data_IF_065106209835
#
_entry.id   IF_065106209835
#
_cell.length_a   1.000
_cell.length_b   1.000
_cell.length_c   1.000
_cell.angle_alpha   90.00
_cell.angle_beta   90.00
_cell.angle_gamma   90.00
#
_symmetry.space_group_name_H-M   'P 1'
#
loop_
_entity.id
_entity.type
_entity.pdbx_description
1 polymer ?
#
# COMPACT_ATOMS: atom_id res chain seq x y z
N UNK A 1 -10.12 -15.51 13.36
CA UNK A 1 -10.87 -15.87 15.14
C UNK A 1 -11.63 -14.56 14.98
N UNK A 2 -12.90 -14.74 14.82
CA UNK A 2 -13.88 -13.47 15.74
C UNK A 2 -13.99 -13.50 17.09
N UNK A 3 -13.98 -12.00 17.16
CA UNK A 3 -14.48 -11.86 18.76
C UNK A 3 -15.42 -10.77 18.58
N UNK A 4 -16.81 -10.49 19.26
CA UNK A 4 -18.23 -9.65 19.51
C UNK A 4 -18.20 -9.47 20.73
N UNK A 5 -18.52 -7.97 21.00
CA UNK A 5 -19.48 -7.66 22.11
C UNK A 5 -18.01 -7.38 22.98
N UNK A 6 -17.03 -7.09 22.77
CA UNK A 6 -15.64 -6.30 23.08
C UNK A 6 -15.83 -5.35 24.09
N UNK A 7 -15.76 -4.56 24.52
CA UNK A 7 -15.51 -3.34 25.37
C UNK A 7 -14.57 -2.39 24.72
N UNK A 8 -15.09 -0.93 24.49
CA UNK A 8 -14.58 -0.33 23.83
C UNK A 8 -13.16 0.34 24.63
N UNK A 9 -12.47 1.10 24.75
CA UNK A 9 -11.00 1.34 25.43
C UNK A 9 -10.54 0.65 26.31
N UNK A 10 -10.95 -1.14 25.93
CA UNK A 10 -10.29 -2.05 27.15
C UNK A 10 -9.29 -2.72 26.43
N UNK A 11 -8.26 -3.02 27.66
CA UNK A 11 -7.05 -4.20 27.17
C UNK A 11 -7.31 -5.73 27.74
N UNK A 12 -7.38 -6.32 26.75
CA UNK A 12 -7.48 -7.98 26.59
C UNK A 12 -6.48 -8.52 27.03
N UNK A 13 -6.21 -9.46 27.76
CA UNK A 13 -5.33 -10.40 27.59
C UNK A 13 -5.91 -11.68 26.79
N UNK A 14 -5.08 -11.88 25.71
CA UNK A 14 -5.69 -13.22 25.12
C UNK A 14 -4.28 -14.18 25.67
N UNK A 15 -4.98 -15.25 24.64
CA UNK A 15 -4.24 -16.85 24.73
C UNK A 15 -4.98 -17.40 23.41
N UNK A 16 -4.11 -18.03 22.88
CA UNK A 16 -4.34 -19.08 21.73
C UNK A 16 -4.13 -20.68 22.36
N UNK A 17 -5.55 -21.38 22.41
CA UNK A 17 -5.40 -22.63 23.15
C UNK A 17 -5.90 -23.71 22.08
N UNK A 18 -5.06 -25.20 21.89
CA UNK A 18 -6.05 -26.12 21.15
C UNK A 18 -7.29 -26.54 21.64
N UNK A 19 -7.85 -27.28 20.72
CA UNK A 19 -9.15 -28.11 21.37
C UNK A 19 -8.69 -29.03 22.48
N UNK A 20 -7.40 -29.36 23.16
CA UNK A 20 -7.33 -29.74 24.12
C UNK A 20 -7.33 -28.90 25.38
N UNK A 21 -7.39 -27.63 24.97
CA UNK A 21 -6.83 -26.34 26.01
C UNK A 21 -5.36 -26.37 26.53
N UNK A 22 -4.12 -26.74 26.04
CA UNK A 22 -3.09 -26.48 25.41
C UNK A 22 -2.96 -24.77 24.86
N UNK A 23 -2.15 -24.23 25.86
CA UNK A 23 -1.34 -22.82 25.14
C UNK A 23 -0.68 -23.50 24.17
N UNK A 24 -0.87 -22.65 22.70
CA UNK A 24 -0.50 -22.66 21.66
C UNK A 24 0.90 -21.66 21.73
N UNK A 25 1.20 -20.51 22.29
CA UNK A 25 2.39 -19.57 22.19
C UNK A 25 1.71 -18.56 23.91
N UNK A 26 2.72 -18.16 24.07
CA UNK A 26 2.38 -16.91 25.38
C UNK A 26 1.66 -16.06 24.85
N UNK A 27 0.73 -15.57 26.29
CA UNK A 27 0.06 -14.51 26.72
C UNK A 27 0.37 -13.02 25.74
N UNK A 28 -0.47 -12.71 25.61
CA UNK A 28 -0.55 -10.91 24.98
C UNK A 28 -1.44 -10.29 25.36
N UNK A 29 -1.44 -9.08 25.51
CA UNK A 29 -2.28 -7.87 25.80
C UNK A 29 -2.79 -7.27 24.08
N UNK A 30 -3.87 -6.92 23.58
CA UNK A 30 -4.40 -6.11 22.69
C UNK A 30 -5.34 -5.44 23.39
N UNK A 31 -5.27 -4.06 23.10
CA UNK A 31 -6.58 -3.24 23.28
C UNK A 31 -7.30 -2.99 22.45
N UNK A 32 -8.88 -2.78 22.49
CA UNK A 32 -9.86 -1.87 21.48
C UNK A 32 -9.90 -0.79 21.56
N UNK A 33 -10.05 -0.31 20.28
CA UNK A 33 -9.95 1.49 20.39
C UNK A 33 -11.57 1.90 21.25
N UNK A 34 -10.97 3.36 21.63
CA UNK A 34 -12.00 3.65 22.47
C UNK A 34 -13.52 3.89 20.78
N UNK A 35 -14.34 4.13 21.52
CA UNK A 35 -15.90 4.30 21.31
C UNK A 35 -15.82 5.63 19.93
N UNK A 36 -16.30 5.34 19.01
CA UNK A 36 -17.06 6.41 17.96
C UNK A 36 -16.72 7.46 18.52
N UNK A 37 -18.05 7.98 19.33
CA UNK A 37 -18.48 8.94 19.73
C UNK A 37 -17.45 9.67 20.87
N UNK A 38 -16.28 9.04 21.22
CA UNK A 38 -15.32 9.08 22.68
C UNK A 38 -14.41 10.22 22.19
N UNK A 39 -13.96 10.95 22.81
CA UNK A 39 -13.11 12.05 22.50
C UNK A 39 -11.22 11.59 23.69
N UNK A 40 -10.67 10.94 22.82
CA UNK A 40 -9.59 10.49 23.25
C UNK A 40 -8.22 11.45 23.24
N UNK A 41 -7.64 11.41 24.02
CA UNK A 41 -6.98 13.07 24.17
C UNK A 41 -5.50 12.76 22.77
N UNK A 42 -5.41 11.42 22.66
CA UNK A 42 -4.17 11.30 21.73
C UNK A 42 -3.96 10.11 21.23
N UNK A 43 -3.63 10.25 19.94
CA UNK A 43 -3.50 8.39 19.68
C UNK A 43 -1.85 8.52 18.87
N UNK A 44 -1.37 7.36 18.48
CA UNK A 44 -0.39 7.33 17.23
C UNK A 44 -0.04 6.15 16.26
N UNK A 45 0.06 6.30 14.90
CA UNK A 45 -0.16 5.74 13.89
C UNK A 45 1.39 5.38 13.80
N UNK A 46 1.72 4.08 13.37
CA UNK A 46 2.90 3.84 12.65
C UNK A 46 2.32 3.42 11.37
N UNK A 47 2.66 4.01 10.29
CA UNK A 47 3.04 3.74 8.67
C UNK A 47 3.94 3.15 8.20
N UNK A 48 3.90 2.01 7.25
CA UNK A 48 4.96 1.83 6.71
C UNK A 48 4.27 1.01 5.12
N UNK A 49 5.56 1.05 4.24
CA UNK A 49 5.38 0.32 2.66
C UNK A 49 6.42 -0.46 2.51
N UNK A 50 5.90 -1.60 1.22
CA UNK A 50 6.30 -2.29 0.72
C UNK A 50 7.84 -3.10 1.61
N UNK A 51 7.00 -4.07 2.38
CA UNK A 51 7.64 -4.46 3.55
C UNK A 51 7.49 -6.03 3.18
N UNK A 52 7.48 -6.48 2.20
CA UNK A 52 8.01 -7.98 1.19
C UNK A 52 9.54 -8.30 1.17
N UNK A 53 9.32 -9.17 0.52
CA UNK A 53 10.85 -9.45 -0.12
C UNK A 53 11.24 -10.60 0.57
N UNK A 54 11.66 -11.69 -1.04
CA UNK A 54 12.59 -12.96 -0.69
C UNK A 54 14.24 -12.64 -0.47
N UNK A 55 14.71 -14.17 0.02
CA UNK A 55 15.65 -13.97 0.21
C UNK A 55 16.65 -14.72 -1.65
N UNK A 56 17.04 -13.86 -2.13
CA UNK A 56 17.87 -15.09 -3.24
C UNK A 56 19.11 -15.92 -3.11
N UNK A 57 18.97 -16.73 -3.14
CA UNK A 57 20.36 -17.50 -2.87
C UNK A 57 21.08 -17.85 -3.18
N UNK A 58 21.44 -17.50 -4.68
CA UNK A 58 22.09 -17.68 -5.91
C UNK A 58 22.81 -16.36 -6.25
N UNK A 59 22.98 -14.84 -5.60
CA UNK A 59 23.11 -13.89 -5.46
C UNK A 59 24.36 -13.25 -4.05
N UNK A 60 25.56 -12.71 -4.50
CA UNK A 60 25.99 -12.07 -3.53
C UNK A 60 25.07 -11.02 -2.86
N UNK A 61 25.70 -10.85 -1.41
CA UNK A 61 24.37 -10.48 -0.23
C UNK A 61 24.36 -8.29 -0.99
N UNK A 62 25.39 -8.25 -1.48
CA UNK A 62 25.66 -6.84 -2.41
C UNK A 62 24.42 -6.53 -3.31
N UNK A 63 23.67 -7.76 -3.85
CA UNK A 63 23.07 -7.74 -5.12
C UNK A 63 21.38 -8.18 -4.73
N UNK A 64 20.98 -8.58 -3.33
CA UNK A 64 19.95 -9.10 -3.43
C UNK A 64 18.82 -7.85 -3.81
N UNK A 65 17.37 -7.84 -4.17
CA UNK A 65 17.08 -6.58 -4.34
C UNK A 65 16.29 -6.52 -2.77
N UNK A 66 16.14 -6.95 -1.48
CA UNK A 66 15.62 -6.77 -0.75
C UNK A 66 16.76 -7.38 1.04
N UNK A 67 16.22 -6.26 1.96
CA UNK A 67 16.64 -6.33 2.98
C UNK A 67 16.77 -7.43 3.35
N UNK A 68 17.90 -8.25 4.00
CA UNK A 68 17.58 -9.27 5.52
C UNK A 68 16.53 -8.86 6.19
N UNK A 69 16.27 -10.54 6.22
CA UNK A 69 14.84 -10.60 7.44
C UNK A 69 15.42 -10.09 8.70
N UNK A 70 16.24 -9.87 9.15
CA UNK A 70 16.71 -8.96 10.21
C UNK A 70 16.99 -7.71 10.33
N UNK A 71 17.30 -7.37 9.20
CA UNK A 71 17.26 -5.76 8.97
C UNK A 71 15.76 -5.39 9.38
N UNK A 72 14.85 -6.00 8.23
CA UNK A 72 13.50 -5.36 8.15
C UNK A 72 12.78 -5.80 9.53
N UNK A 73 12.98 -6.47 10.63
CA UNK A 73 12.73 -7.02 11.82
C UNK A 73 12.98 -5.69 12.78
N UNK A 74 14.23 -5.42 12.54
CA UNK A 74 14.62 -4.36 13.58
C UNK A 74 14.21 -2.61 12.59
N UNK A 75 14.13 -2.61 11.67
CA UNK A 75 12.86 -1.77 11.72
C UNK A 75 11.74 -1.47 12.00
N UNK A 76 10.93 -2.88 12.00
CA UNK A 76 9.58 -2.42 12.18
C UNK A 76 10.12 -2.67 13.96
N UNK A 77 10.67 -3.07 14.47
CA UNK A 77 10.72 -3.24 15.86
C UNK A 77 10.88 -1.86 16.66
N UNK A 78 11.99 -1.04 16.07
CA UNK A 78 11.91 -0.10 16.45
C UNK A 78 11.02 0.73 15.85
N UNK A 79 10.22 1.07 14.96
CA UNK A 79 8.42 1.35 14.84
C UNK A 79 7.94 1.17 15.93
N UNK A 80 8.10 0.16 16.15
CA UNK A 80 7.04 -0.54 17.47
C UNK A 80 7.63 -0.35 19.16
N UNK A 81 8.76 0.08 18.54
CA UNK A 81 9.20 1.01 20.38
C UNK A 81 8.63 1.77 20.85
N UNK A 82 8.29 2.83 19.76
CA UNK A 82 7.51 4.27 20.00
C UNK A 82 5.68 3.93 20.63
N UNK A 83 5.58 2.53 20.53
CA UNK A 83 4.36 2.23 21.43
C UNK A 83 3.22 2.59 20.59
N UNK A 84 2.86 2.12 19.13
CA UNK A 84 1.76 3.01 17.86
C UNK A 84 0.13 2.29 18.71
N UNK A 85 -0.66 2.98 18.81
CA UNK A 85 -1.93 2.80 19.09
C UNK A 85 -2.63 1.57 17.65
N UNK A 86 -1.95 2.01 16.51
CA UNK A 86 -2.38 0.90 15.72
C UNK A 86 -0.99 1.87 14.43
N UNK A 87 -1.04 0.32 13.95
CA UNK A 87 -0.20 0.51 12.56
C UNK A 87 -0.72 -0.36 11.06
N UNK A 88 -0.54 0.88 10.12
CA UNK A 88 -1.38 0.47 8.42
C UNK A 88 0.02 0.35 7.59
N UNK A 89 0.13 -0.95 7.01
CA UNK A 89 1.33 -1.83 6.02
C UNK A 89 0.33 -0.89 4.66
N UNK A 90 1.09 -0.83 3.66
CA UNK A 90 0.41 0.33 2.81
C UNK A 90 1.46 -0.73 1.38
N UNK A 91 0.23 -1.54 0.93
CA UNK A 91 0.97 -2.71 -0.21
C UNK A 91 2.07 -2.71 -0.51
N UNK A 92 2.14 -4.13 -0.97
CA UNK A 92 3.89 -4.44 -1.26
C UNK A 92 4.16 -5.76 -0.03
N UNK A 93 3.23 -6.41 0.07
CA UNK A 93 3.16 -7.35 1.73
C UNK A 93 3.83 -9.01 1.25
N UNK A 94 3.84 -8.51 -0.46
CA UNK A 94 4.55 -9.75 -1.00
C UNK A 94 5.02 -9.70 -2.05
N UNK A 95 6.34 -9.87 -2.55
CA UNK A 95 6.74 -9.77 -3.69
C UNK A 95 6.86 -11.70 -4.60
N UNK A 96 6.08 -11.04 -5.54
CA UNK A 96 6.05 -12.92 -6.87
C UNK A 96 6.53 -12.26 -7.87
N UNK A 97 6.01 -11.33 -8.40
CA UNK A 97 6.42 -11.07 -9.86
C UNK A 97 6.50 -12.07 -10.77
N UNK A 98 5.64 -12.70 -10.64
CA UNK A 98 5.81 -14.23 -12.00
C UNK A 98 6.38 -13.69 -13.18
N UNK A 99 5.42 -13.10 -14.29
CA UNK A 99 5.79 -13.24 -15.62
C UNK A 99 6.63 -11.89 -16.05
N UNK A 100 6.24 -11.16 -15.32
CA UNK A 100 7.18 -9.60 -15.71
C UNK A 100 9.10 -10.28 -15.41
N UNK A 101 8.88 -10.71 -14.53
CA UNK A 101 10.20 -11.10 -14.31
C UNK A 101 10.79 -12.21 -15.26
N UNK A 102 10.56 -13.27 -14.86
CA UNK A 102 10.74 -14.35 -15.73
C UNK A 102 11.03 -13.83 -17.25
N UNK A 103 10.24 -12.92 -18.08
CA UNK A 103 9.85 -11.99 -18.92
C UNK A 103 10.61 -11.19 -19.59
N UNK A 104 11.59 -10.88 -17.96
CA UNK A 104 12.66 -9.28 -18.28
C UNK A 104 13.77 -9.82 -18.95
N UNK A 105 13.72 -8.43 -20.03
CA UNK A 105 15.33 -8.28 -21.22
C UNK A 105 16.31 -8.32 -20.19
N UNK A 106 16.40 -7.59 -18.95
CA UNK A 106 17.38 -7.62 -18.12
C UNK A 106 17.61 -9.16 -17.75
N UNK A 107 18.73 -9.75 -17.87
CA UNK A 107 19.28 -11.20 -17.30
C UNK A 107 19.65 -11.30 -16.72
N UNK A 108 20.17 -10.22 -15.99
CA UNK A 108 20.25 -10.76 -14.39
C UNK A 108 18.94 -11.09 -13.78
N UNK A 109 18.17 -10.36 -14.04
CA UNK A 109 16.56 -9.80 -13.40
C UNK A 109 15.90 -11.65 -13.75
N UNK A 110 16.01 -12.30 -14.87
CA UNK A 110 15.37 -12.75 -15.10
C UNK A 110 15.97 -14.11 -14.67
N UNK A 111 17.40 -14.16 -14.43
CA UNK A 111 18.12 -15.30 -13.47
C UNK A 111 17.74 -15.23 -11.81
N UNK A 112 17.16 -14.28 -11.54
CA UNK A 112 17.06 -13.54 -9.96
C UNK A 112 15.67 -14.38 -10.10
N UNK A 113 14.77 -14.25 -10.77
CA UNK A 113 13.16 -14.88 -10.94
C UNK A 113 13.31 -16.14 -11.09
N UNK A 114 14.16 -17.00 -11.70
CA UNK A 114 14.39 -18.29 -12.04
C UNK A 114 14.61 -19.12 -10.41
N UNK A 115 16.03 -18.59 -10.07
CA UNK A 115 16.63 -19.26 -9.10
C UNK A 115 15.49 -18.88 -7.68
N UNK A 116 14.30 -18.08 -7.74
CA UNK A 116 13.42 -17.77 -6.25
C UNK A 116 12.18 -18.97 -7.05
N UNK A 117 12.18 -18.89 -8.03
CA UNK A 117 10.84 -20.16 -8.46
C UNK A 117 11.66 -21.83 -8.28
N UNK A 118 13.00 -21.69 -8.53
CA UNK A 118 13.47 -23.20 -8.33
C UNK A 118 13.46 -23.61 -6.92
N UNK A 119 13.51 -22.39 -5.34
CA UNK A 119 13.30 -22.61 -4.33
C UNK A 119 12.13 -22.91 -3.88
N UNK A 120 10.83 -22.16 -4.76
CA UNK A 120 9.38 -22.69 -4.04
C UNK A 120 9.16 -23.00 -4.91
N UNK A 121 9.03 -23.45 -5.72
CA UNK A 121 8.27 -24.28 -6.86
C UNK A 121 7.23 -23.39 -7.74
N UNK A 122 7.05 -24.45 -8.91
CA UNK A 122 6.06 -23.35 -9.44
C UNK A 122 5.05 -23.71 -9.42
N UNK A 123 3.83 -22.66 -9.79
CA UNK A 123 2.41 -22.25 -9.59
C UNK A 123 1.47 -22.81 -10.67
N UNK A 124 0.60 -23.76 -10.84
CA UNK A 124 -0.28 -24.26 -11.73
C UNK A 124 -1.30 -22.83 -12.03
N UNK A 125 -1.56 -22.52 -13.13
CA UNK A 125 -2.27 -21.13 -13.24
C UNK A 125 -3.50 -22.09 -13.72
N UNK A 126 -3.84 -23.17 -13.58
CA UNK A 126 -5.21 -24.00 -14.08
C UNK A 126 -5.75 -24.48 -12.62
N UNK A 127 -4.99 -24.73 -11.96
CA UNK A 127 -5.53 -24.76 -10.40
C UNK A 127 -5.88 -24.23 -9.20
N UNK A 128 -6.90 -24.59 -8.64
CA UNK A 128 -6.77 -23.72 -7.08
C UNK A 128 -5.74 -23.44 -6.73
N UNK A 129 -5.74 -21.93 -5.79
CA UNK A 129 -5.20 -21.90 -4.88
C UNK A 129 -4.90 -23.32 -3.40
N UNK A 130 -5.99 -23.24 -2.99
CA UNK A 130 -6.23 -24.01 -1.84
C UNK A 130 -6.56 -25.61 -2.16
N UNK A 131 -5.94 -26.38 -1.33
CA UNK A 131 -6.22 -27.94 -1.44
C UNK A 131 -5.49 -28.47 -2.56
N UNK A 132 -4.40 -27.76 -3.20
CA UNK A 132 -3.80 -28.47 -4.54
C UNK A 132 -2.21 -28.28 -4.20
N UNK A 133 -1.18 -28.69 -5.20
CA UNK A 133 0.27 -28.44 -5.12
C UNK A 133 0.72 -26.94 -4.99
N UNK A 134 0.08 -26.35 -5.34
CA UNK A 134 -0.07 -24.86 -5.46
C UNK A 134 0.28 -23.98 -3.82
N UNK A 135 -1.11 -24.32 -3.05
CA UNK A 135 -0.93 -24.42 -1.34
C UNK A 135 0.46 -24.33 -1.04
N UNK A 136 1.19 -25.46 -1.04
CA UNK A 136 2.39 -25.66 -1.26
C UNK A 136 3.15 -24.84 -1.09
N UNK A 137 3.49 -24.76 -2.71
CA UNK A 137 4.42 -23.28 -3.11
C UNK A 137 4.00 -21.80 -2.63
N UNK A 138 2.25 -22.11 -2.40
CA UNK A 138 2.00 -20.88 -2.07
C UNK A 138 2.57 -20.08 -0.72
N UNK A 139 2.48 -21.58 0.25
CA UNK A 139 3.10 -21.27 1.65
C UNK A 139 5.01 -20.83 1.65
N UNK A 140 5.45 -21.72 0.87
CA UNK A 140 6.76 -21.56 1.11
C UNK A 140 7.42 -20.27 0.40
N UNK A 141 6.15 -19.74 -0.66
CA UNK A 141 6.90 -18.48 -0.87
C UNK A 141 6.32 -17.07 -0.30
N UNK A 142 5.38 -17.42 0.49
CA UNK A 142 4.95 -16.27 1.23
C UNK A 142 4.89 -16.03 3.28
N UNK A 143 6.08 -17.06 3.32
CA UNK A 143 6.49 -17.56 4.44
C UNK A 143 7.73 -16.53 5.19
N UNK A 144 8.76 -16.52 4.41
CA UNK A 144 9.59 -15.68 4.63
C UNK A 144 9.66 -13.85 4.60
N UNK A 145 8.16 -13.38 3.45
CA UNK A 145 7.28 -12.28 3.40
C UNK A 145 6.56 -11.87 4.13
N UNK A 146 6.04 -12.50 4.92
CA UNK A 146 4.69 -11.90 6.04
C UNK A 146 4.78 -12.75 7.14
N UNK A 147 5.42 -13.92 7.54
CA UNK A 147 5.08 -15.05 9.17
C UNK A 147 6.36 -14.90 9.44
N UNK A 148 7.39 -14.99 8.76
CA UNK A 148 8.67 -14.60 9.73
C UNK A 148 8.80 -13.49 9.64
N UNK A 149 8.53 -12.45 9.03
CA UNK A 149 8.89 -11.10 9.38
C UNK A 149 8.23 -10.75 10.12
N UNK A 150 7.12 -10.62 10.48
CA UNK A 150 6.01 -10.37 11.02
C UNK A 150 6.27 -11.30 12.54
N UNK A 151 6.52 -12.70 12.51
CA UNK A 151 5.96 -13.69 14.05
C UNK A 151 5.39 -12.94 14.72
N UNK A 152 5.30 -12.73 15.93
CA UNK A 152 4.27 -12.52 17.04
C UNK A 152 4.74 -10.86 17.22
N UNK A 153 5.52 -9.75 16.67
CA UNK A 153 5.83 -8.48 17.13
C UNK A 153 4.54 -7.42 16.71
N UNK A 154 3.56 -8.04 16.24
CA UNK A 154 2.21 -7.36 15.99
C UNK A 154 1.34 -7.55 16.76
N UNK A 155 1.27 -8.77 17.41
CA UNK A 155 0.18 -9.29 18.21
C UNK A 155 -0.59 -8.33 19.15
N UNK A 156 0.48 -6.80 19.71
CA UNK A 156 -0.20 -6.46 20.41
C UNK A 156 -0.38 -5.12 19.56
N UNK A 157 -0.68 -4.77 18.54
CA UNK A 157 -0.65 -3.44 17.85
C UNK A 157 -1.80 -4.11 16.64
N UNK A 158 -3.12 -3.47 17.22
CA UNK A 158 -3.73 -3.38 15.66
C UNK A 158 -3.38 -3.26 14.14
N UNK A 159 -3.59 -3.82 13.68
CA UNK A 159 -2.85 -3.65 11.92
C UNK A 159 -3.47 -3.68 10.88
N UNK A 160 -3.38 -3.09 10.44
CA UNK A 160 -4.13 -3.11 8.98
C UNK A 160 -3.34 -3.05 7.85
N UNK A 161 -3.88 -3.65 6.56
CA UNK A 161 -3.17 -4.61 5.39
C UNK A 161 -4.24 -4.12 4.16
N UNK A 162 -3.37 -2.79 3.46
CA UNK A 162 -3.99 -2.85 2.14
C UNK A 162 -3.08 -3.56 1.06
N UNK A 163 -3.32 -3.96 0.14
CA UNK A 163 -3.18 -4.48 -0.92
C UNK A 163 -2.45 -4.09 -1.86
N UNK A 164 -1.53 -3.76 -2.75
CA UNK A 164 -0.83 -2.93 -3.72
C UNK A 164 -0.68 -3.95 -5.02
N UNK A 165 0.09 -3.50 -6.09
CA UNK A 165 0.30 -4.55 -6.99
C UNK A 165 0.97 -5.22 -7.28
N UNK A 166 2.05 -5.57 -6.47
CA UNK A 166 3.12 -6.78 -6.09
C UNK A 166 1.89 -8.07 -4.97
N UNK A 167 1.30 -7.56 -4.24
CA UNK A 167 -0.03 -8.57 -3.53
C UNK A 167 -0.69 -9.07 -4.30
N UNK A 168 -0.97 -8.95 -5.80
CA UNK A 168 -1.80 -9.66 -6.32
C UNK A 168 -0.67 -10.39 -7.71
N UNK A 169 0.55 -10.54 -7.13
CA UNK A 169 1.30 -11.60 -7.82
C UNK A 169 1.83 -11.62 -9.34
N UNK A 170 1.45 -10.27 -9.57
CA UNK A 170 2.68 -9.50 -10.72
C UNK A 170 2.58 -7.74 -10.34
N UNK A 171 3.65 -7.42 -11.08
CA UNK A 171 3.85 -5.59 -10.69
C UNK A 171 2.69 -5.07 -11.75
N UNK A 172 2.72 -3.87 -11.17
CA UNK A 172 2.13 -2.98 -12.41
C UNK A 172 2.56 -2.60 -13.70
N UNK A 173 3.80 -3.53 -14.17
CA UNK A 173 4.49 -3.08 -15.31
C UNK A 173 3.99 -3.88 -16.24
N UNK A 174 3.44 -3.24 -17.80
CA UNK A 174 3.10 -3.64 -18.66
C UNK A 174 4.26 -3.67 -19.84
N UNK A 175 4.29 -4.51 -20.83
CA UNK A 175 4.71 -5.11 -21.64
C UNK A 175 3.94 -5.10 -22.96
N UNK A 176 4.73 -5.42 -24.49
CA UNK A 176 4.13 -5.32 -25.48
C UNK A 176 2.99 -6.44 -25.73
N UNK A 177 2.91 -7.43 -24.45
CA UNK A 177 2.76 -8.84 -24.52
C UNK A 177 1.49 -8.70 -23.66
N UNK A 178 1.78 -8.23 -22.85
CA UNK A 178 0.56 -8.39 -21.57
C UNK A 178 0.21 -7.16 -20.42
N UNK A 179 -0.58 -7.01 -19.95
CA UNK A 179 -0.70 -6.04 -18.83
C UNK A 179 -1.38 -7.08 -17.76
N UNK A 180 -0.69 -6.43 -16.25
CA UNK A 180 -0.57 -7.01 -15.08
C UNK A 180 -2.27 -6.78 -14.18
N UNK A 181 -2.28 -5.70 -14.33
CA UNK A 181 -3.31 -4.92 -13.57
C UNK A 181 -4.68 -4.73 -14.23
N UNK A 182 -5.44 -4.22 -13.68
CA UNK A 182 -6.07 -5.09 -12.65
C UNK A 182 -6.50 -6.24 -12.52
N UNK A 183 -6.00 -7.28 -11.26
CA UNK A 183 -5.88 -8.45 -11.17
C UNK A 183 -6.92 -9.51 -11.97
N UNK A 184 -6.42 -10.60 -13.08
CA UNK A 184 -7.36 -11.42 -13.68
C UNK A 184 -7.56 -12.53 -12.29
N UNK A 185 -8.65 -13.21 -12.86
CA UNK A 185 -8.96 -14.61 -11.87
C UNK A 185 -8.04 -15.34 -11.51
N UNK A 186 -6.97 -15.71 -12.17
CA UNK A 186 -5.60 -16.36 -11.16
C UNK A 186 -5.64 -15.65 -10.09
N UNK A 187 -4.37 -14.63 -10.27
CA UNK A 187 -3.95 -13.64 -9.69
C UNK A 187 -5.27 -13.23 -8.09
N UNK A 188 -5.81 -12.59 -8.75
CA UNK A 188 -7.08 -12.15 -7.66
C UNK A 188 -7.29 -14.06 -6.58
N UNK A 189 -7.57 -14.82 -7.35
CA UNK A 189 -7.78 -15.86 -6.36
C UNK A 189 -6.72 -16.78 -5.39
N UNK A 190 -5.88 -16.24 -6.15
CA UNK A 190 -4.41 -16.08 -5.54
C UNK A 190 -3.74 -15.11 -3.61
N UNK A 191 -4.51 -14.38 -4.32
CA UNK A 191 -3.89 -12.75 -3.58
C UNK A 191 -5.24 -13.53 -2.36
N UNK A 192 -6.37 -13.30 -2.67
CA UNK A 192 -7.33 -13.75 -1.74
C UNK A 192 -6.98 -14.79 -0.76
N UNK A 193 -6.38 -15.94 -1.16
CA UNK A 193 -6.18 -17.23 -0.57
C UNK A 193 -4.94 -16.58 0.75
N UNK A 194 -4.06 -15.99 -0.09
CA UNK A 194 -2.68 -14.99 0.63
C UNK A 194 -3.08 -14.34 1.77
N UNK A 195 -4.50 -13.68 1.56
CA UNK A 195 -5.04 -12.83 2.78
C UNK A 195 -5.74 -12.97 3.58
N UNK A 196 -6.62 -14.85 3.17
CA UNK A 196 -7.39 -15.86 4.38
C UNK A 196 -5.90 -16.35 5.27
N UNK A 197 -4.92 -16.43 4.61
CA UNK A 197 -4.22 -17.31 5.44
C UNK A 197 -3.06 -16.73 6.64
N UNK A 198 -3.10 -15.25 6.05
CA UNK A 198 -1.50 -14.30 6.43
C UNK A 198 -1.86 -13.22 7.36
N UNK A 199 -3.05 -12.58 6.16
CA UNK A 199 -3.16 -11.08 6.53
C UNK A 199 -4.74 -10.84 7.49
N UNK A 200 -4.90 -10.38 8.65
CA UNK A 200 -6.13 -9.99 9.07
C UNK A 200 -7.32 -9.14 8.09
N UNK A 201 -8.22 -9.20 8.00
CA UNK A 201 -9.34 -8.81 7.24
C UNK A 201 -9.84 -7.20 7.77
N UNK A 202 -9.90 -6.38 7.68
CA UNK A 202 -10.55 -5.03 8.34
C UNK A 202 -11.97 -5.26 8.89
N UNK A 203 -12.00 -4.36 9.56
CA UNK A 203 -13.01 -4.33 10.26
C UNK A 203 -14.63 -4.18 9.18
N UNK A 204 -15.47 -4.41 9.50
CA UNK A 204 -16.50 -4.62 9.23
C UNK A 204 -17.13 -3.01 8.87
N UNK A 205 -17.21 -2.14 7.43
CA UNK A 205 -17.73 -0.87 7.48
C UNK A 205 -18.78 -0.79 6.51
N UNK A 206 -20.05 -0.66 7.26
CA UNK A 206 -21.30 -0.86 6.83
C UNK A 206 -21.98 0.14 5.75
N UNK A 207 -20.81 1.19 5.62
CA UNK A 207 -21.01 2.27 4.47
C UNK A 207 -20.39 1.95 3.44
N UNK A 208 -18.94 1.06 3.68
CA UNK A 208 -18.04 0.64 2.35
C UNK A 208 -18.51 -0.24 1.69
N UNK A 209 -17.99 0.48 0.20
CA UNK A 209 -17.98 -0.56 -0.97
C UNK A 209 -18.12 -1.53 -0.89
N UNK A 210 -19.30 -2.38 -1.81
CA UNK A 210 -19.05 -3.79 -1.79
C UNK A 210 -19.55 -4.67 -2.85
N UNK A 211 -19.41 -5.86 -3.26
CA UNK A 211 -20.37 -6.76 -4.76
C UNK A 211 -19.85 -5.51 -5.52
N UNK A 212 -19.15 -4.66 -5.71
CA UNK A 212 -18.70 -3.73 -7.45
C UNK A 212 -18.19 -5.16 -7.87
N UNK A 213 -18.38 -5.25 -9.40
CA UNK A 213 -17.53 -5.73 -10.89
C UNK A 213 -15.97 -5.40 -10.59
N UNK A 214 -15.47 -6.49 -11.14
CA UNK A 214 -14.05 -6.36 -11.08
C UNK A 214 -13.35 -7.38 -12.18
N UNK A 215 -12.38 -7.04 -12.61
CA UNK A 215 -12.05 -7.87 -13.83
C UNK A 215 -11.74 -9.53 -13.64
N UNK A 216 -11.37 -9.52 -12.52
CA UNK A 216 -10.95 -11.26 -11.92
C UNK A 216 -12.08 -11.96 -11.46
N UNK A 217 -12.57 -11.04 -10.59
CA UNK A 217 -14.12 -11.43 -9.97
C UNK A 217 -14.88 -10.15 -8.91
N UNK A 218 -16.46 -11.27 -8.82
CA UNK A 218 -16.87 -10.11 -8.54
C UNK A 218 -16.30 -9.79 -6.71
N UNK A 219 -16.76 -8.32 -6.13
CA UNK A 219 -16.05 -7.81 -4.82
C UNK A 219 -16.85 -8.69 -3.93
N UNK A 220 -16.42 -8.96 -2.72
CA UNK A 220 -16.89 -10.01 -1.43
C UNK A 220 -17.97 -9.12 -0.59
N UNK A 221 -19.22 -9.62 0.17
CA UNK A 221 -20.34 -9.48 1.04
C UNK A 221 -19.38 -7.57 1.67
N UNK A 222 -20.69 -7.51 1.67
CA UNK A 222 -20.07 -6.33 2.89
C UNK A 222 -19.52 -6.85 4.03
N UNK A 223 -20.28 -7.79 4.96
CA UNK A 223 -19.36 -8.50 5.90
C UNK A 223 -17.44 -8.56 5.47
N UNK A 224 -17.41 -9.22 4.39
CA UNK A 224 -16.05 -9.43 4.27
C UNK A 224 -15.20 -8.43 3.49
N UNK A 225 -14.33 -7.63 4.14
CA UNK A 225 -13.13 -6.72 3.90
C UNK A 225 -12.66 -7.34 2.67
N UNK A 226 -12.02 -6.45 1.79
CA UNK A 226 -11.47 -6.94 0.44
C UNK A 226 -10.53 -5.58 0.37
N UNK A 227 -10.87 -4.70 -0.14
CA UNK A 227 -10.14 -3.16 -1.07
C UNK A 227 -10.45 -2.47 -0.26
N UNK A 228 -11.42 -2.05 1.03
CA UNK A 228 -11.95 -0.62 1.58
C UNK A 228 -12.37 -0.96 2.52
N UNK A 229 -11.60 -0.34 3.75
CA UNK A 229 -12.04 0.10 5.04
C UNK A 229 -11.47 1.14 5.64
N UNK A 230 -11.93 1.31 6.71
CA UNK A 230 -11.91 1.94 7.65
C UNK A 230 -11.20 2.04 9.20
N UNK A 231 -10.70 2.54 9.86
CA UNK A 231 -10.14 2.40 11.09
C UNK A 231 -10.64 3.70 11.92
N UNK A 232 -11.17 3.77 13.09
CA UNK A 232 -11.93 4.76 13.40
C UNK A 232 -11.18 4.97 15.19
N UNK A 233 -10.36 6.18 15.68
CA UNK A 233 -10.22 6.11 16.90
C UNK A 233 -10.89 7.24 17.62
N UNK A 234 -12.16 7.25 18.26
CA UNK A 234 -12.62 8.12 18.88
C UNK A 234 -13.08 8.50 17.49
N UNK A 235 -13.41 10.15 18.23
CA UNK A 235 -13.62 11.18 17.19
C UNK A 235 -12.26 11.88 16.99
N UNK A 236 -11.18 11.21 17.75
CA UNK A 236 -9.72 11.82 17.36
C UNK A 236 -9.04 11.52 15.34
N UNK A 237 -9.07 10.48 15.62
CA UNK A 237 -8.69 9.82 14.25
C UNK A 237 -9.78 9.05 13.47
N UNK A 238 -9.76 9.37 12.19
CA UNK A 238 -10.25 8.21 11.00
C UNK A 238 -9.54 8.49 9.92
N UNK A 239 -8.93 6.75 9.34
CA UNK A 239 -8.19 6.23 7.78
C UNK A 239 -9.19 5.72 7.05
N UNK A 240 -9.24 6.55 5.90
CA UNK A 240 -9.88 5.37 4.63
C UNK A 240 -8.90 4.93 4.38
N UNK A 241 -8.84 3.87 3.61
CA UNK A 241 -7.83 2.60 3.67
C UNK A 241 -8.14 1.97 1.93
N UNK A 242 -7.93 2.15 1.37
CA UNK A 242 -8.47 1.96 -0.33
C UNK A 242 -7.09 0.98 -1.04
N UNK A 243 -7.64 -0.10 -1.57
CA UNK A 243 -6.95 -0.84 -2.94
C UNK A 243 -6.93 -0.02 -3.94
N UNK A 244 -5.87 0.68 -4.65
CA UNK A 244 -6.08 1.35 -6.31
C UNK A 244 -5.68 0.15 -7.02
N UNK A 245 -5.21 -1.32 -6.81
CA UNK A 245 -4.98 -2.22 -7.64
C UNK A 245 -5.53 -2.80 -8.34
N UNK A 246 -6.60 -3.12 -7.31
CA UNK A 246 -8.11 -4.21 -7.19
C UNK A 246 -8.89 -3.69 -8.37
N UNK A 247 -9.35 -2.62 -8.82
CA UNK A 247 -10.45 -2.07 -9.46
C UNK A 247 -10.25 -0.79 -10.25
N UNK A 248 -8.59 -0.77 -10.33
CA UNK A 248 -7.69 0.14 -11.63
C UNK A 248 -8.65 0.27 -12.80
N UNK A 249 -8.95 1.33 -13.39
CA UNK A 249 -9.91 1.35 -14.92
C UNK A 249 -8.64 1.83 -15.83
N UNK A 250 -8.63 1.51 -17.11
CA UNK A 250 -7.26 1.83 -18.15
C UNK A 250 -8.33 2.22 -19.39
N UNK A 251 -9.67 2.78 -19.15
CA UNK A 251 -10.30 2.97 -20.35
C UNK A 251 -10.16 4.53 -20.02
N UNK A 252 -9.61 5.43 -21.02
CA UNK A 252 -9.87 6.34 -21.72
C UNK A 252 -10.00 7.68 -20.39
N UNK A 253 -10.34 8.99 -21.14
CA UNK A 253 -10.64 10.23 -20.01
C UNK A 253 -11.46 9.36 -18.91
N UNK A 254 -12.22 8.54 -18.93
CA UNK A 254 -12.83 8.05 -17.41
C UNK A 254 -12.18 7.19 -16.70
N UNK A 255 -10.94 6.62 -17.09
CA UNK A 255 -10.07 5.46 -16.50
C UNK A 255 -10.20 6.23 -14.87
N UNK A 256 -9.81 5.35 -14.21
CA UNK A 256 -9.50 5.80 -12.85
C UNK A 256 -8.88 4.78 -12.02
N UNK A 257 -8.34 5.49 -10.85
CA UNK A 257 -7.71 4.48 -9.81
C UNK A 257 -8.19 3.63 -8.85
N UNK A 258 -9.65 3.99 -8.51
CA UNK A 258 -10.87 3.51 -8.00
C UNK A 258 -12.30 3.31 -8.54
N UNK A 259 -13.31 2.86 -8.50
CA UNK A 259 -14.24 2.93 -8.98
C UNK A 259 -15.28 4.08 -8.31
N UNK A 260 -16.56 4.72 -9.66
CA UNK A 260 -17.13 5.42 -8.86
C UNK A 260 -17.68 5.56 -7.35
N UNK A 261 -18.04 4.31 -7.18
CA UNK A 261 -18.63 3.90 -5.60
C UNK A 261 -18.01 3.99 -4.68
N UNK A 262 -16.60 4.03 -4.78
CA UNK A 262 -15.37 3.83 -3.47
C UNK A 262 -15.15 5.35 -3.93
N UNK A 263 -14.94 6.46 -4.92
CA UNK A 263 -14.98 7.87 -4.70
C UNK A 263 -16.45 8.25 -4.10
N UNK A 264 -17.46 8.02 -4.13
CA UNK A 264 -18.00 8.52 -3.64
C UNK A 264 -18.76 8.57 -2.22
N UNK A 265 -17.94 7.03 -1.58
CA UNK A 265 -17.88 6.56 -0.30
C UNK A 265 -16.52 7.54 0.24
N UNK A 266 -15.69 7.77 -0.19
CA UNK A 266 -14.74 9.08 0.09
C UNK A 266 -14.79 10.18 0.16
N UNK A 267 -16.00 10.33 -0.48
CA UNK A 267 -16.35 11.68 -0.37
C UNK A 267 -17.72 12.30 0.78
N UNK A 268 -18.19 11.42 1.04
CA UNK A 268 -19.07 11.42 2.21
C UNK A 268 -18.45 10.79 3.53
N UNK A 269 -17.37 10.23 3.85
CA UNK A 269 -16.82 10.28 4.69
C UNK A 269 -15.51 11.72 4.71
N UNK A 270 -15.40 12.26 4.20
CA UNK A 270 -14.36 13.41 4.11
C UNK A 270 -15.53 14.50 4.92
N UNK A 271 -16.62 14.43 4.05
CA UNK A 271 -17.60 15.51 4.58
C UNK A 271 -17.71 15.49 6.37
N UNK A 272 -17.91 14.46 6.85
CA UNK A 272 -18.00 14.14 8.23
C UNK A 272 -17.23 14.65 9.14
N UNK A 273 -17.04 16.10 9.55
CA UNK A 273 -16.72 17.03 10.61
C UNK A 273 -16.38 16.63 12.01
N UNK A 274 -17.21 15.39 12.37
CA UNK A 274 -17.09 14.92 13.79
C UNK A 274 -15.74 14.01 13.69
N UNK A 275 -15.11 13.88 12.76
CA UNK A 275 -13.59 13.91 13.21
C UNK A 275 -12.49 14.57 13.18
N UNK A 276 -11.99 14.04 13.88
CA UNK A 276 -10.25 15.34 13.84
C UNK A 276 -9.59 15.91 13.22
N UNK A 277 -9.28 14.43 13.05
CA UNK A 277 -8.41 14.09 11.71
C UNK A 277 -8.42 13.11 10.86
N UNK A 278 -8.76 13.51 9.57
CA UNK A 278 -8.96 12.56 8.72
C UNK A 278 -7.64 11.99 7.25
N UNK A 279 -7.67 10.95 7.61
CA UNK A 279 -6.59 10.30 6.95
C UNK A 279 -7.08 8.98 5.41
N UNK A 280 -6.21 9.92 4.21
CA UNK A 280 -6.43 8.67 3.06
C UNK A 280 -5.64 8.51 2.49
N UNK A 281 -6.01 6.73 2.56
CA UNK A 281 -4.83 5.91 2.69
C UNK A 281 -4.88 4.43 1.34
N UNK A 282 -4.35 5.59 0.51
CA UNK A 282 -4.05 4.57 -1.09
C UNK A 282 -3.19 3.88 -1.33
N UNK A 283 -3.00 3.06 -1.49
CA UNK A 283 -1.92 1.55 -1.43
C UNK A 283 -0.98 2.68 -2.77
N UNK A 284 -1.55 3.06 -4.30
CA UNK A 284 -0.68 3.96 -4.97
C UNK A 284 -0.13 5.15 -4.76
N UNK A 285 0.48 5.81 -4.86
CA UNK A 285 1.38 7.43 -4.93
C UNK A 285 0.47 8.33 -4.86
N UNK A 286 0.37 9.35 -4.38
CA UNK A 286 -0.72 10.43 -4.24
C UNK A 286 0.27 11.52 -4.48
N UNK A 287 -0.22 12.15 -5.85
CA UNK A 287 0.46 13.63 -5.65
C UNK A 287 1.69 13.44 -6.39
N UNK A 288 2.82 12.11 -6.10
CA UNK A 288 4.04 12.07 -6.62
C UNK A 288 3.90 10.67 -7.84
N UNK A 289 4.84 10.77 -8.46
CA UNK A 289 5.18 9.78 -9.62
C UNK A 289 6.69 9.42 -9.89
N UNK A 290 7.08 8.39 -10.30
CA UNK A 290 8.10 7.50 -10.53
C UNK A 290 8.74 7.90 -11.70
N UNK A 291 8.13 8.65 -12.39
CA UNK A 291 8.76 8.80 -13.84
C UNK A 291 8.71 7.14 -14.73
N UNK A 292 8.13 6.47 -14.21
CA UNK A 292 7.77 5.00 -14.44
C UNK A 292 7.27 5.28 -15.95
N UNK A 293 7.78 4.55 -16.85
CA UNK A 293 7.37 4.41 -18.28
C UNK A 293 7.00 2.95 -19.13
N UNK A 294 7.01 2.11 -18.26
CA UNK A 294 6.16 0.71 -18.51
C UNK A 294 4.88 0.86 -17.39
N UNK A 295 4.30 1.27 -16.73
CA UNK A 295 3.48 1.64 -15.36
C UNK A 295 2.84 2.34 -15.58
N UNK A 296 1.51 2.48 -15.02
CA UNK A 296 0.37 3.68 -15.72
C UNK A 296 -0.03 3.06 -16.78
N UNK A 297 -0.76 2.21 -17.33
CA UNK A 297 -0.75 1.54 -18.25
C UNK A 297 -1.25 2.24 -19.56
N UNK A 298 -2.18 3.20 -19.08
CA UNK A 298 -3.01 3.89 -20.71
C UNK A 298 -2.17 4.87 -20.78
N UNK A 299 -0.71 5.16 -19.76
CA UNK A 299 0.08 6.49 -20.52
C UNK A 299 0.88 6.06 -21.08
N UNK A 300 1.13 4.39 -21.37
CA UNK A 300 2.08 3.84 -22.39
C UNK A 300 1.38 3.02 -23.67
N UNK A 301 0.36 3.76 -23.79
CA UNK A 301 -0.50 3.12 -24.79
C UNK A 301 -0.30 4.58 -26.15
N UNK A 302 0.39 4.23 -27.22
CA UNK A 302 0.64 4.75 -28.35
C UNK A 302 -0.75 4.79 -29.55
N UNK A 303 -1.79 5.58 -29.15
CA UNK A 303 -3.24 5.79 -29.75
C UNK A 303 -3.46 7.13 -29.89
N UNK A 304 -3.05 7.72 -29.32
CA UNK A 304 -3.57 9.05 -29.20
C UNK A 304 -5.09 9.15 -28.39
N UNK A 305 -5.04 8.08 -27.87
CA UNK A 305 -6.44 7.88 -27.20
C UNK A 305 -5.96 7.15 -25.38
N UNK A 306 -6.62 7.50 -24.79
CA UNK A 306 -6.13 7.50 -22.96
C UNK A 306 -6.79 6.01 -23.97
N UNK A 307 -5.71 4.84 -22.45
CA UNK A 307 -6.17 3.62 -22.11
C UNK A 307 -7.16 2.67 -23.65
N UNK A 308 -7.16 3.08 -24.42
CA UNK A 308 -8.13 2.00 -25.50
C UNK A 308 -7.15 0.70 -25.70
N UNK A 309 -5.73 0.36 -25.86
CA UNK A 309 -5.09 -0.34 -26.22
C UNK A 309 -5.41 -2.07 -25.13
N UNK A 310 -5.91 -1.36 -24.15
CA UNK A 310 -5.40 -2.30 -22.63
C UNK A 310 -6.46 -3.60 -22.80
N UNK A 311 -7.37 -3.63 -23.00
CA UNK A 311 -8.49 -4.59 -23.13
C UNK A 311 -7.84 -5.48 -24.38
N UNK A 312 -7.33 -5.39 -25.69
CA UNK A 312 -6.74 -6.52 -26.24
C UNK A 312 -5.12 -7.12 -26.44
N UNK A 313 -4.21 -5.95 -25.61
CA UNK A 313 -3.39 -6.66 -24.75
C UNK A 313 -3.37 -8.08 -23.73
N UNK A 314 -4.32 -7.95 -23.16
CA UNK A 314 -5.57 -8.97 -22.63
C UNK A 314 -5.46 -10.26 -23.12
N UNK A 315 -6.48 -10.18 -24.22
CA UNK A 315 -6.70 -10.98 -25.26
C UNK A 315 -5.53 -12.19 -25.92
N UNK A 316 -4.53 -12.12 -25.74
CA UNK A 316 -3.53 -12.78 -26.82
C UNK A 316 -3.55 -12.34 -28.02
N UNK A 317 -4.41 -11.52 -28.66
CA UNK A 317 -4.40 -11.06 -29.70
C UNK A 317 -3.31 -10.05 -30.03
N UNK A 318 -3.23 -10.01 -31.15
CA UNK A 318 -2.24 -9.12 -31.92
C UNK A 318 -2.73 -7.18 -31.80
N UNK A 319 -2.09 -6.87 -30.77
CA UNK A 319 -2.62 -5.66 -30.19
C UNK A 319 -2.65 -4.10 -31.57
N UNK A 320 -3.94 -4.13 -31.85
CA UNK A 320 -3.73 -2.56 -32.62
C UNK A 320 -2.85 -1.59 -32.43
N UNK A 321 -2.83 -1.31 -31.52
CA UNK A 321 -1.87 -0.52 -30.24
C UNK A 321 -0.45 -0.92 -30.14
N UNK A 322 0.68 0.40 -30.29
CA UNK A 322 1.77 0.28 -29.92
C UNK A 322 1.88 0.80 -28.27
N UNK A 323 2.73 0.03 -27.59
CA UNK A 323 2.68 0.42 -26.28
C UNK A 323 4.24 1.52 -26.31
N UNK A 324 4.34 3.20 -25.54
CA UNK A 324 5.14 4.03 -25.36
C UNK A 324 6.23 3.73 -24.35
N UNK A 325 6.53 2.49 -23.63
CA UNK A 325 7.26 1.85 -23.16
C UNK A 325 8.71 2.32 -22.43
N UNK A 326 9.02 3.10 -23.91
CA UNK A 326 10.46 3.82 -24.15
C UNK A 326 10.75 5.37 -23.81
N UNK A 327 9.22 5.94 -23.43
CA UNK A 327 8.86 7.00 -23.12
C UNK A 327 9.16 7.17 -21.14
N UNK A 328 9.68 8.04 -20.65
CA UNK A 328 9.60 8.70 -18.94
C UNK A 328 8.21 9.15 -19.06
N UNK A 329 7.55 8.80 -18.18
CA UNK A 329 6.21 9.45 -17.31
C UNK A 329 6.53 9.99 -16.36
N UNK A 330 6.38 11.22 -16.50
CA UNK A 330 5.67 12.58 -15.27
C UNK A 330 4.59 12.82 -14.96
N UNK A 331 3.51 12.93 -16.00
CA UNK A 331 2.48 13.18 -15.95
C UNK A 331 1.27 11.57 -15.18
N UNK A 332 0.51 11.42 -15.10
CA UNK A 332 -0.83 10.37 -15.03
C UNK A 332 -1.57 10.29 -16.53
N UNK A 333 -1.93 9.51 -16.54
CA UNK A 333 -2.95 9.66 -17.52
C UNK A 333 -4.29 10.31 -17.04
N UNK A 334 -4.75 10.52 -18.52
CA UNK A 334 -5.92 11.75 -17.98
C UNK A 334 -7.08 11.34 -17.46
N UNK A 335 -7.57 10.02 -17.16
CA UNK A 335 -8.62 9.75 -16.16
C UNK A 335 -7.81 9.79 -15.00
N UNK A 336 -6.48 9.13 -14.58
CA UNK A 336 -6.63 9.00 -13.06
C UNK A 336 -6.18 10.32 -12.82
N UNK A 337 -5.46 11.25 -13.59
CA UNK A 337 -5.12 12.48 -12.98
C UNK A 337 -6.64 13.66 -12.61
N UNK A 338 -7.74 13.36 -13.96
CA UNK A 338 -8.87 14.02 -13.02
C UNK A 338 -9.51 13.34 -12.05
N UNK A 339 -9.39 12.21 -11.71
CA UNK A 339 -9.83 11.74 -9.98
C UNK A 339 -8.95 12.14 -9.55
N UNK A 340 -7.66 12.14 -9.31
CA UNK A 340 -6.73 12.60 -8.70
C UNK A 340 -6.86 14.14 -8.55
N UNK A 341 -7.37 15.36 -8.92
CA UNK A 341 -7.68 16.31 -9.05
C UNK A 341 -9.41 16.34 -8.19
N UNK A 342 -9.74 15.90 -8.13
CA UNK A 342 -11.26 15.71 -7.24
C UNK A 342 -11.07 15.36 -6.31
N UNK A 343 -10.25 13.83 -6.07
CA UNK A 343 -10.08 13.67 -5.04
C UNK A 343 -8.91 14.92 -3.60
N UNK A 344 -7.99 15.72 -4.25
CA UNK A 344 -7.48 16.82 -4.03
C UNK A 344 -8.55 17.63 -3.71
N UNK A 345 -9.42 18.12 -4.55
CA UNK A 345 -10.46 19.60 -4.55
C UNK A 345 -11.35 19.41 -3.10
N UNK A 346 -11.63 17.54 -2.62
CA UNK A 346 -12.35 17.11 -1.77
C UNK A 346 -11.88 17.43 -0.47
N UNK A 347 -10.63 17.03 -0.33
CA UNK A 347 -9.37 16.93 0.66
C UNK A 347 -9.12 18.44 1.12
N UNK A 348 -8.84 19.30 0.02
CA UNK A 348 -8.76 20.63 0.21
C UNK A 348 -10.13 21.89 0.82
N UNK A 349 -11.20 21.18 0.47
CA UNK A 349 -11.71 22.08 0.64
C UNK A 349 -12.61 21.95 2.56
N UNK A 350 -12.09 20.77 2.89
CA UNK A 350 -12.50 20.86 4.35
C UNK A 350 -12.80 21.99 5.18
N UNK A 351 -13.60 22.37 5.86
CA UNK A 351 -13.33 23.59 6.72
C UNK A 351 -12.56 23.45 7.76
N UNK A 352 -12.68 22.83 8.80
CA UNK A 352 -11.99 22.47 10.10
C UNK A 352 -10.71 22.08 10.18
N UNK A 353 -9.81 21.19 8.99
CA UNK A 353 -8.76 20.29 8.72
C UNK A 353 -8.12 20.13 7.49
N UNK A 354 -6.83 20.51 7.66
CA UNK A 354 -6.17 20.32 6.36
C UNK A 354 -6.54 18.66 5.90
N UNK A 355 -6.19 18.75 4.90
CA UNK A 355 -6.15 16.86 4.04
C UNK A 355 -4.99 16.28 4.41
N UNK A 356 -4.80 14.92 4.80
CA UNK A 356 -3.95 14.05 4.69
C UNK A 356 -3.58 13.42 4.03
N UNK A 357 -2.78 12.74 3.23
CA UNK A 357 -2.89 11.57 1.97
C UNK A 357 -1.38 10.86 2.75
N UNK A 358 -1.80 8.99 3.06
CA UNK A 358 -0.53 8.42 3.60
C UNK A 358 -0.35 7.42 2.15
N UNK A 359 0.58 7.45 1.51
CA UNK A 359 0.82 6.56 0.56
C UNK A 359 2.27 6.05 0.31
N UNK A 360 2.12 4.81 -0.16
CA UNK A 360 3.53 3.64 -0.80
C UNK A 360 4.11 4.27 -1.99
N UNK A 361 4.21 2.16 -1.90
CA UNK A 361 5.01 2.07 -3.70
C UNK A 361 5.72 2.55 -3.81
N UNK A 362 6.07 3.63 -4.15
CA UNK A 362 7.59 4.39 -4.65
C UNK A 362 8.74 4.09 -4.15
N UNK A 363 8.94 3.32 -2.82
CA UNK A 363 10.00 2.83 -2.24
C UNK A 363 10.97 4.16 -1.56
N UNK A 364 10.67 5.33 -0.98
CA UNK A 364 11.01 6.37 -0.72
C UNK A 364 9.98 6.82 0.66
N UNK A 365 10.97 7.92 1.03
CA UNK A 365 10.18 8.99 2.26
C UNK A 365 9.76 9.96 1.71
N UNK A 366 8.62 11.08 1.80
CA UNK A 366 8.81 11.91 1.79
C UNK A 366 7.37 13.22 1.94
N UNK A 367 7.57 14.30 1.66
CA UNK A 367 6.63 15.50 2.12
C UNK A 367 6.43 16.30 1.20
N UNK A 368 4.78 16.29 0.71
CA UNK A 368 4.74 17.54 -0.07
C UNK A 368 3.54 18.46 0.12
N UNK A 369 3.45 19.18 0.51
CA UNK A 369 2.21 20.33 0.86
C UNK A 369 1.41 20.62 -0.40
N UNK A 370 0.73 20.23 -1.26
CA UNK A 370 0.03 20.50 -2.35
C UNK A 370 -1.02 21.75 -2.36
N UNK A 371 -1.09 22.80 -3.21
CA UNK A 371 -1.45 24.19 -2.89
C UNK A 371 -2.68 23.78 -4.27
N UNK A 372 -2.22 23.13 -5.55
CA UNK A 372 -2.78 23.51 -6.73
C UNK A 372 -2.43 22.10 -7.70
N UNK A 373 -3.51 21.84 -8.64
CA UNK A 373 -2.93 20.62 -9.45
C UNK A 373 -3.59 21.39 -10.98
N UNK A 374 -2.90 21.60 -11.69
CA UNK A 374 -3.49 22.41 -13.15
C UNK A 374 -3.88 23.46 -12.58
N UNK A 375 -5.70 23.77 -13.16
CA UNK A 375 -6.39 24.58 -13.41
C UNK A 375 -7.45 24.29 -12.00
N UNK A 376 -6.84 23.63 -11.09
CA UNK A 376 -7.75 22.97 -9.88
C UNK A 376 -6.70 24.05 -8.43
N UNK A 377 -6.82 25.12 -7.87
CA UNK A 377 -6.70 25.83 -7.10
C UNK A 377 -7.71 25.32 -5.46
N UNK A 378 -6.86 24.71 -4.38
CA UNK A 378 -7.42 24.57 -3.01
C UNK A 378 -7.64 25.07 -2.35
N UNK A 379 -8.81 25.76 -1.83
CA UNK A 379 -8.93 26.37 -0.54
C UNK A 379 -7.84 26.21 0.82
N UNK A 380 -7.55 25.20 1.16
CA UNK A 380 -6.39 24.31 1.85
C UNK A 380 -5.52 23.36 1.47
N UNK A 381 -4.05 24.08 1.82
CA UNK A 381 -2.83 22.43 1.08
C UNK A 381 -3.54 21.10 1.74
N UNK A 382 -3.42 20.32 0.92
CA UNK A 382 -3.31 18.87 0.96
C UNK A 382 -1.81 18.73 0.64
N UNK A 383 -1.79 17.50 2.34
CA UNK A 383 -0.27 17.22 2.92
C UNK A 383 -0.33 15.52 2.04
N UNK A 384 0.80 15.24 0.82
CA UNK A 384 1.21 13.92 0.18
C UNK A 384 2.55 13.73 0.96
N UNK A 385 2.06 12.46 1.31
CA UNK A 385 3.48 11.73 2.74
C UNK A 385 3.62 10.35 1.96
N UNK A 386 4.61 10.59 1.25
CA UNK A 386 4.83 8.96 1.46
C UNK A 386 5.68 8.16 2.03
N UNK A 387 5.26 7.18 2.60
CA UNK A 387 5.67 6.61 3.76
C UNK A 387 6.96 5.40 3.12
N UNK A 388 7.96 5.28 4.39
CA UNK A 388 9.22 4.83 3.94
C UNK A 388 9.20 2.59 3.71
N UNK A 389 9.51 2.41 2.70
CA UNK A 389 9.72 1.13 2.33
C UNK A 389 10.43 0.52 3.60
N UNK A 390 10.14 -0.74 4.06
CA UNK A 390 10.83 -1.58 4.90
C UNK A 390 11.80 -3.14 3.91
N UNK A 391 11.46 -3.51 3.06
CA UNK A 391 11.85 -4.29 2.37
C UNK A 391 13.23 -4.32 1.76
N UNK A 392 13.23 -3.00 0.38
CA UNK A 392 13.80 -3.09 -0.61
C UNK A 392 15.22 -2.52 -0.10
N UNK A 393 16.38 -3.25 -1.00
CA UNK A 393 17.36 -2.65 -0.34
C UNK A 393 18.31 -1.23 -1.76
N UNK A 394 17.71 -1.45 -2.56
CA UNK A 394 17.99 -0.27 -3.42
C UNK A 394 17.02 1.22 -3.47
N UNK A 395 17.60 2.24 -3.84
CA UNK A 395 16.74 3.19 -4.27
C UNK A 395 16.14 2.71 -5.58
N UNK A 396 14.81 2.42 -5.86
CA UNK A 396 13.98 1.93 -6.73
C UNK A 396 13.69 2.89 -7.82
N UNK A 397 13.54 3.72 -7.86
CA UNK A 397 12.91 5.04 -8.61
C UNK A 397 14.29 5.57 -9.33
N UNK A 398 15.39 5.83 -8.65
CA UNK A 398 16.91 5.75 -9.19
C UNK A 398 17.72 5.24 -9.92
N UNK A 399 17.70 4.22 -9.48
CA UNK A 399 18.35 2.90 -9.61
C UNK A 399 17.81 2.21 -11.29
N UNK A 400 16.18 1.80 -11.18
CA UNK A 400 15.88 1.16 -12.26
C UNK A 400 15.49 2.35 -13.03
N UNK A 401 14.69 3.74 -13.12
CA UNK A 401 14.22 4.65 -13.80
C UNK A 401 15.71 5.80 -14.33
N UNK A 402 16.39 6.03 -13.19
CA UNK A 402 17.52 7.15 -13.52
C UNK A 402 16.90 8.31 -13.15
N UNK A 403 15.53 8.29 -12.15
CA UNK A 403 15.16 9.00 -11.34
C UNK A 403 14.61 8.76 -10.20
N UNK A 404 14.80 10.20 -9.02
CA UNK A 404 13.96 9.73 -8.08
C UNK A 404 12.47 9.98 -8.53
N UNK A 405 11.37 10.13 -7.30
CA UNK A 405 9.68 10.66 -7.03
C UNK A 405 10.09 11.53 -7.42
N UNK A 406 9.24 12.39 -8.08
CA UNK A 406 9.00 13.83 -8.24
C UNK A 406 7.34 13.93 -7.90
N UNK A 407 7.12 14.80 -8.06
CA UNK A 407 5.73 15.25 -8.35
C UNK A 407 5.17 15.43 -9.55
N UNK A 408 3.78 14.78 -9.71
CA UNK A 408 3.49 14.71 -10.75
C UNK A 408 3.19 15.79 -11.70
N UNK A 409 3.19 15.96 -13.17
CA UNK A 409 3.65 17.30 -14.06
C UNK A 409 2.22 17.57 -13.33
N UNK A 410 1.61 19.53 -13.33
CA UNK A 410 0.93 19.96 -12.95
C UNK A 410 0.57 20.54 -11.59
N UNK A 411 0.78 19.69 -10.86
CA UNK A 411 0.80 19.80 -9.40
C UNK A 411 1.80 21.01 -8.99
N UNK A 412 1.65 21.34 -8.27
CA UNK A 412 2.16 23.01 -7.23
C UNK A 412 2.45 22.56 -6.27
N UNK A 413 3.28 22.49 -5.27
CA UNK A 413 3.51 22.21 -4.14
C UNK A 413 4.68 22.53 -2.85
N UNK A 414 4.54 23.22 -1.77
CA UNK A 414 6.14 23.41 -1.12
C UNK A 414 6.63 21.56 -0.83
N UNK A 415 7.48 20.98 -0.78
CA UNK A 415 8.61 20.27 -0.50
C UNK A 415 8.77 20.19 1.05
N UNK A 416 8.13 20.37 1.72
CA UNK A 416 8.56 20.32 3.68
C UNK A 416 9.98 19.21 4.18
N UNK A 417 9.80 18.25 2.81
CA UNK A 417 10.64 16.98 3.21
C UNK A 417 11.08 16.45 1.83
N UNK A 418 12.12 17.01 1.48
CA UNK A 418 12.43 16.40 -0.02
C UNK A 418 12.47 14.91 0.12
N UNK A 419 12.58 14.26 -0.88
CA UNK A 419 12.25 12.78 -1.66
C UNK A 419 13.26 12.11 -1.06
N UNK A 420 13.42 10.95 0.20
CA UNK A 420 14.55 9.93 0.36
C UNK A 420 14.75 8.76 0.04
N UNK A 421 15.22 8.28 -0.61
CA UNK A 421 14.68 6.65 -1.35
C UNK A 421 15.59 5.67 -0.33
N UNK A 422 15.19 5.64 1.34
CA UNK A 422 15.58 5.13 1.95
C UNK A 422 14.87 4.30 2.31
N UNK A 423 14.95 3.53 3.17
CA UNK A 423 14.26 2.12 4.20
C UNK A 423 13.50 2.93 5.79
N UNK A 424 12.63 2.82 5.84
CA UNK A 424 12.30 3.85 7.10
C UNK A 424 10.98 3.61 7.16
N UNK A 425 10.09 4.66 8.06
CA UNK A 425 8.68 4.33 8.79
C UNK A 425 8.11 5.43 8.72
N UNK A 426 7.00 6.05 8.38
CA UNK A 426 6.30 7.00 9.21
C UNK A 426 5.28 7.42 10.63
N UNK A 427 6.03 8.23 11.44
CA UNK A 427 4.96 8.03 12.83
C UNK A 427 4.39 9.52 13.02
N UNK A 428 3.09 9.21 13.25
CA UNK A 428 1.84 9.67 13.47
C UNK A 428 1.37 10.07 14.73
N UNK A 429 2.02 11.31 15.47
CA UNK A 429 1.42 11.58 16.63
C UNK A 429 -0.41 12.65 16.69
N UNK A 430 -0.92 12.28 17.23
CA UNK A 430 -2.40 13.08 17.09
C UNK A 430 -2.64 13.67 18.43
N UNK A 431 -3.54 14.69 18.34
CA UNK A 431 -3.84 14.86 19.81
C UNK A 431 -4.75 15.92 19.19
N UNK A 432 -5.83 16.63 19.99
CA UNK A 432 -7.20 17.22 19.43
C UNK A 432 -7.20 18.32 18.34
N UNK A 433 -5.82 18.89 18.68
CA UNK A 433 -5.25 20.63 18.13
C UNK A 433 -4.46 19.85 16.88
N UNK A 434 -3.66 19.31 16.96
CA UNK A 434 -2.61 18.91 15.77
C UNK A 434 -2.44 17.11 15.43
N UNK A 435 -1.73 17.01 14.20
CA UNK A 435 -1.09 15.96 13.66
C UNK A 435 0.50 16.27 13.78
N UNK A 436 1.15 15.23 14.53
CA UNK A 436 2.61 15.50 14.09
C UNK A 436 3.20 14.66 13.11
N UNK A 437 3.82 14.79 12.01
CA UNK A 437 4.32 14.01 11.02
C UNK A 437 5.77 13.47 11.28
N UNK A 438 6.51 12.23 11.15
CA UNK A 438 7.79 12.19 11.67
C UNK A 438 7.93 11.33 10.65
N UNK A 439 9.03 11.47 10.13
CA UNK A 439 9.62 10.55 8.95
C UNK A 439 11.02 10.43 9.55
N UNK A 440 11.29 8.86 9.37
CA UNK A 440 12.37 7.83 9.84
C UNK A 440 12.82 7.38 8.65
N UNK A 441 14.44 7.26 8.36
CA UNK A 441 14.76 7.07 6.97
C UNK A 441 16.01 6.53 7.84
N UNK A 442 16.45 5.10 7.18
CA UNK A 442 17.75 4.36 7.28
C UNK A 442 18.17 3.52 5.93
N UNK A 443 19.26 3.68 5.57
CA UNK A 443 20.59 3.07 4.66
C UNK A 443 21.53 2.88 4.63
N UNK A 444 22.22 1.81 4.83
CA UNK A 444 23.62 1.57 4.28
C UNK A 444 24.49 2.45 5.99
N UNK A 445 23.75 2.81 6.79
CA UNK A 445 24.26 2.97 8.33
C UNK A 445 24.71 1.77 9.00
N UNK A 446 25.59 2.11 9.84
CA UNK A 446 25.61 1.27 11.18
C UNK A 446 24.07 0.03 11.31
N UNK A 447 23.92 -1.21 11.28
CA UNK A 447 22.60 -2.04 11.31
C UNK A 447 22.29 -1.33 13.19
N UNK A 448 23.28 -1.23 14.14
CA UNK A 448 22.49 -1.16 15.27
C UNK A 448 22.57 0.66 15.61
N UNK A 449 22.37 1.47 14.52
CA UNK A 449 22.10 2.79 14.15
C UNK A 449 20.48 2.53 14.09
N UNK A 450 20.13 1.83 13.55
CA UNK A 450 18.38 1.24 13.54
C UNK A 450 17.98 1.71 14.93
N UNK A 451 18.24 1.31 16.34
CA UNK A 451 17.63 1.08 17.74
C UNK A 451 17.48 2.21 18.12
N UNK A 452 18.27 3.19 17.63
CA UNK A 452 18.34 4.75 17.91
C UNK A 452 17.79 5.65 17.18
N UNK A 453 17.33 5.02 16.08
CA UNK A 453 16.89 6.20 15.16
C UNK A 453 16.28 7.09 15.09
N UNK A 454 16.17 8.10 14.47
CA UNK A 454 15.92 9.62 15.01
C UNK A 454 14.61 10.16 13.87
N UNK A 455 13.68 10.84 13.87
CA UNK A 455 13.06 11.46 12.51
C UNK A 455 14.04 12.26 11.96
N UNK A 456 14.07 12.17 10.72
CA UNK A 456 15.04 12.99 9.90
C UNK A 456 14.42 14.33 9.43
N UNK A 457 13.11 14.41 9.48
CA UNK A 457 11.57 15.25 9.55
C UNK A 457 10.68 15.00 10.23
N UNK A 458 10.71 16.05 10.78
CA UNK A 458 8.92 16.49 11.62
C UNK A 458 8.42 17.98 10.93
N UNK A 459 6.68 17.53 11.14
CA UNK A 459 5.91 18.58 10.78
C UNK A 459 4.90 18.52 11.04
N UNK A 460 4.49 19.44 11.94
CA UNK A 460 3.00 19.57 12.76
C UNK A 460 2.33 20.29 11.90
N UNK A 461 0.81 19.45 11.86
CA UNK A 461 -0.02 20.13 11.21
C UNK A 461 -1.35 20.43 12.10
N UNK A 462 -1.53 21.73 12.15
CA UNK A 462 -2.33 22.60 12.92
C UNK A 462 -3.66 22.49 12.37
N UNK A 463 -4.87 21.97 13.45
CA UNK A 463 -6.13 22.09 13.45
C UNK A 463 -6.93 23.58 13.13
N UNK A 464 -7.38 24.11 12.29
CA UNK A 464 -8.26 25.18 11.78
C UNK A 464 -9.01 25.45 13.19
N UNK A 465 -8.99 26.92 13.14
CA UNK A 465 -9.84 27.27 14.08
C UNK A 465 -11.23 27.20 13.67
#
# INVERSE_FOLDING_TARGET
FFAENLKSDYRYNLQLIDNKGNLLCDRWDLSTFPAPDSTPDRSRLLVFTCAGGYPNYNFPAEQQPFLPLGIRQRLIARGLSFKPDALIAIGDHIYWDQRTQLDAQDLERASQARAWYESVGSLDRQRAAKGTPNEAVIKRAIEPQIANLYGVMLRSTPSYFVSDDHDYFENDEATDRFVTLPPHKYQLSFARFVRDLFLPEFLADASRPALMSGAGAKDRDPGVSESFGTFRYGNLAEALIYDCARFLSLKGSVAGLIPPEAESWLAQRTEDQTVRHLFHVPSHPFGWTAGKWREWYPDVADTGEDGVATAQIRSGGTSRFKLTTQRQKFMWQSGWFKQHQRLLKMLGEQPSREGIVLSGDLHATGHARIQSSSDVTLDSPVHAILTGPIGTRRGWPSAARGTPPLLATGINADTPASVSEKNGFTLIDLTQNEAKIQLFAWRNEPIDAIDTLTPYHTYTIQRRS
#
